data_IF_551837730165
#
_entry.id   IF_551837730165
#
_cell.length_a   1.000
_cell.length_b   1.000
_cell.length_c   1.000
_cell.angle_alpha   90.00
_cell.angle_beta   90.00
_cell.angle_gamma   90.00
#
_symmetry.space_group_name_H-M   'P 1'
#
loop_
_entity.id
_entity.type
_entity.pdbx_description
1 polymer ?
#
# COMPACT_ATOMS: atom_id res chain seq x y z
N UNK A 1 4.71 -12.81 -40.38
CA UNK A 1 4.94 -13.48 -39.06
C UNK A 1 3.12 -14.37 -39.25
N UNK A 2 3.50 -15.69 -38.78
CA UNK A 2 1.68 -16.37 -39.05
C UNK A 2 0.69 -15.98 -38.20
N UNK A 3 -0.54 -15.63 -38.70
CA UNK A 3 -1.71 -16.26 -37.88
C UNK A 3 -1.77 -17.36 -37.47
N UNK A 4 -2.41 -17.89 -35.86
CA UNK A 4 -3.17 -19.14 -35.49
C UNK A 4 -3.76 -18.84 -34.91
N UNK A 5 -5.10 -19.64 -34.53
CA UNK A 5 -6.04 -19.20 -33.75
C UNK A 5 -6.92 -20.84 -33.74
N UNK A 6 -6.20 -20.53 -32.47
CA UNK A 6 -7.10 -22.42 -31.65
C UNK A 6 -7.98 -21.66 -30.59
N UNK A 7 -9.27 -22.56 -31.22
CA UNK A 7 -10.64 -22.79 -30.71
C UNK A 7 -10.70 -24.36 -30.21
N UNK A 8 -11.21 -24.87 -29.52
CA UNK A 8 -11.62 -26.63 -29.76
C UNK A 8 -10.81 -27.31 -28.50
N UNK A 9 -11.36 -28.00 -27.78
CA UNK A 9 -12.10 -28.35 -27.01
C UNK A 9 -12.24 -28.79 -25.27
N UNK A 10 -13.39 -29.77 -24.88
CA UNK A 10 -14.63 -30.66 -25.11
C UNK A 10 -14.81 -31.19 -23.57
N UNK A 11 -16.51 -31.22 -24.03
CA UNK A 11 -17.44 -31.61 -22.91
C UNK A 11 -16.97 -33.28 -22.20
N UNK A 12 -17.02 -32.88 -21.14
CA UNK A 12 -17.00 -33.97 -20.05
C UNK A 12 -18.09 -34.30 -19.49
N UNK A 13 -19.42 -35.14 -19.88
CA UNK A 13 -20.23 -35.69 -19.05
C UNK A 13 -20.20 -36.19 -17.75
N UNK A 14 -20.92 -36.51 -16.78
CA UNK A 14 -21.49 -37.59 -15.98
C UNK A 14 -20.98 -37.58 -14.49
N UNK A 15 -21.49 -37.98 -13.27
CA UNK A 15 -22.79 -38.31 -13.24
C UNK A 15 -22.71 -39.32 -11.65
N UNK A 16 -23.93 -38.28 -11.09
CA UNK A 16 -24.91 -38.86 -10.08
C UNK A 16 -23.94 -39.32 -8.43
N UNK A 17 -24.49 -38.80 -7.47
CA UNK A 17 -24.79 -39.94 -6.26
C UNK A 17 -24.11 -39.86 -4.98
N UNK A 18 -24.60 -39.68 -4.04
CA UNK A 18 -24.10 -40.44 -2.76
C UNK A 18 -24.43 -39.21 -1.95
N UNK A 19 -25.54 -39.48 -1.03
CA UNK A 19 -25.99 -39.24 0.37
C UNK A 19 -25.39 -40.02 1.29
N UNK A 20 -24.21 -39.41 2.32
CA UNK A 20 -24.23 -40.11 3.52
C UNK A 20 -24.32 -39.01 4.59
N UNK A 21 -25.36 -39.57 5.87
CA UNK A 21 -25.37 -38.89 6.87
C UNK A 21 -24.49 -39.61 7.87
N UNK A 22 -24.23 -38.70 8.83
CA UNK A 22 -23.29 -39.31 10.17
C UNK A 22 -21.81 -38.73 10.45
N UNK A 23 -21.71 -37.91 11.05
CA UNK A 23 -20.98 -38.25 12.59
C UNK A 23 -20.72 -37.00 13.47
N UNK A 24 -20.66 -36.46 14.32
CA UNK A 24 -20.52 -35.75 15.26
C UNK A 24 -19.18 -35.55 15.54
N UNK A 25 -18.15 -34.74 16.06
CA UNK A 25 -17.21 -34.92 16.74
C UNK A 25 -16.17 -33.40 16.57
N UNK A 26 -16.27 -32.22 17.19
CA UNK A 26 -15.60 -31.60 17.26
C UNK A 26 -13.90 -31.69 17.30
N UNK A 27 -13.51 -30.81 16.07
CA UNK A 27 -12.10 -30.91 15.80
C UNK A 27 -12.08 -28.97 15.08
N UNK A 28 -11.15 -28.31 16.16
CA UNK A 28 -10.63 -27.04 15.74
C UNK A 28 -9.45 -27.98 14.65
N UNK A 29 -9.66 -27.47 13.59
CA UNK A 29 -8.40 -27.80 12.42
C UNK A 29 -7.75 -26.55 12.71
N UNK A 30 -6.75 -26.55 12.20
CA UNK A 30 -5.99 -25.44 11.96
C UNK A 30 -6.14 -25.58 10.34
N UNK A 31 -6.42 -24.03 10.02
CA UNK A 31 -6.80 -23.63 8.52
C UNK A 31 -5.39 -24.23 7.86
N UNK A 32 -5.53 -25.38 7.21
CA UNK A 32 -4.51 -26.06 5.83
C UNK A 32 -5.17 -25.48 5.15
N UNK A 33 -4.69 -24.36 4.36
CA UNK A 33 -4.77 -23.93 2.84
C UNK A 33 -4.15 -24.51 2.07
N UNK A 34 -4.48 -25.76 1.46
CA UNK A 34 -4.27 -25.87 0.38
C UNK A 34 -4.75 -25.55 -0.91
N UNK A 35 -3.91 -24.70 -1.50
CA UNK A 35 -3.93 -24.54 -2.94
C UNK A 35 -4.51 -23.12 -3.42
N UNK A 36 -3.63 -22.33 -4.44
CA UNK A 36 -3.53 -21.22 -4.94
C UNK A 36 -3.14 -19.95 -4.61
N UNK A 37 -2.52 -19.03 -3.67
CA UNK A 37 -1.77 -17.75 -3.47
C UNK A 37 -2.83 -17.25 -2.64
N UNK A 38 -2.68 -17.65 -1.42
CA UNK A 38 -2.45 -16.64 -0.28
C UNK A 38 -1.25 -15.78 -0.51
N UNK A 39 -1.56 -15.14 -1.26
CA UNK A 39 -0.23 -14.13 -1.18
C UNK A 39 -0.33 -13.05 -0.08
N UNK A 40 0.10 -13.72 1.04
CA UNK A 40 0.21 -12.42 2.22
C UNK A 40 1.24 -11.91 1.67
N UNK A 41 0.85 -10.41 1.44
CA UNK A 41 1.99 -9.62 1.36
C UNK A 41 2.55 -9.32 3.17
N UNK A 42 3.63 -10.14 2.92
CA UNK A 42 4.69 -10.45 3.98
C UNK A 42 5.28 -9.22 4.42
N UNK A 43 5.17 -7.93 4.04
CA UNK A 43 5.51 -6.84 4.47
C UNK A 43 4.37 -5.93 5.38
N UNK A 44 3.10 -6.45 5.42
CA UNK A 44 2.38 -6.07 6.62
C UNK A 44 2.33 -6.98 8.20
N UNK A 45 3.48 -7.64 8.11
CA UNK A 45 3.62 -8.42 9.24
C UNK A 45 5.04 -7.96 9.79
N UNK A 46 5.61 -6.98 8.72
CA UNK A 46 6.56 -5.83 9.71
C UNK A 46 6.80 -4.89 9.95
N UNK A 47 5.29 -4.35 9.69
CA UNK A 47 4.86 -2.79 9.83
C UNK A 47 5.38 -1.90 8.96
N UNK A 48 5.22 -0.79 8.85
CA UNK A 48 6.04 0.37 8.18
C UNK A 48 7.15 0.80 8.02
N UNK A 49 8.42 0.89 7.27
CA UNK A 49 9.47 0.34 7.39
C UNK A 49 10.05 2.08 7.97
N UNK A 50 9.23 3.09 7.73
CA UNK A 50 9.40 4.42 8.41
C UNK A 50 8.69 5.15 9.61
N UNK A 51 8.07 3.88 10.15
CA UNK A 51 7.48 4.23 11.60
C UNK A 51 8.26 4.23 12.49
N UNK A 52 8.01 5.55 13.18
CA UNK A 52 8.83 6.66 14.35
C UNK A 52 8.18 8.15 14.80
N UNK A 53 9.15 8.45 15.32
CA UNK A 53 8.90 9.78 15.22
C UNK A 53 10.02 10.78 14.71
N UNK A 54 9.64 11.54 14.44
CA UNK A 54 10.67 12.59 13.19
C UNK A 54 10.00 14.19 13.15
N UNK A 55 11.38 14.16 13.60
CA UNK A 55 11.33 16.16 12.97
C UNK A 55 11.29 16.23 11.77
N UNK A 56 10.71 17.51 11.10
CA UNK A 56 10.85 17.61 9.35
C UNK A 56 11.21 18.77 9.54
N UNK A 57 12.19 19.24 7.82
CA UNK A 57 12.93 20.36 7.95
C UNK A 57 12.23 21.79 7.70
N UNK A 58 10.49 21.63 7.94
CA UNK A 58 9.46 22.67 7.94
C UNK A 58 9.42 23.19 9.67
N UNK A 59 10.37 22.50 10.49
CA UNK A 59 10.23 22.89 11.81
C UNK A 59 9.27 22.32 12.79
N UNK A 60 8.17 21.19 12.90
CA UNK A 60 7.28 20.63 12.83
C UNK A 60 7.82 18.74 13.26
N UNK A 61 7.15 17.96 13.98
CA UNK A 61 7.34 17.02 14.31
C UNK A 61 5.94 15.99 13.63
N UNK A 62 6.69 15.14 12.95
CA UNK A 62 5.38 14.25 12.98
C UNK A 62 5.61 12.63 13.22
N UNK A 63 4.52 11.56 13.30
CA UNK A 63 4.43 10.64 13.70
C UNK A 63 3.80 9.50 12.77
N UNK A 64 4.97 8.59 12.72
CA UNK A 64 4.31 7.58 11.62
C UNK A 64 4.11 6.26 12.17
N UNK A 65 2.86 5.58 12.09
CA UNK A 65 2.80 4.42 12.69
C UNK A 65 2.20 3.07 11.26
N UNK A 66 1.44 2.30 11.75
CA UNK A 66 0.74 1.41 10.90
C UNK A 66 -0.30 2.18 10.85
N UNK A 67 -0.80 3.45 11.61
CA UNK A 67 -2.60 3.47 11.58
C UNK A 67 -2.39 4.56 10.96
N UNK A 68 -1.08 5.41 10.83
CA UNK A 68 -1.02 7.14 11.13
C UNK A 68 0.07 7.46 10.39
N UNK A 69 0.40 8.33 9.20
CA UNK A 69 1.10 9.46 8.94
C UNK A 69 1.06 10.99 9.23
N UNK A 70 1.62 11.47 10.22
CA UNK A 70 0.98 12.29 11.03
C UNK A 70 -0.40 12.95 11.99
N UNK A 71 -1.17 13.58 10.93
CA UNK A 71 -2.47 13.60 11.39
C UNK A 71 -3.29 12.91 10.07
N UNK A 72 -2.77 12.15 9.08
CA UNK A 72 -3.70 11.61 8.34
C UNK A 72 -3.77 9.92 8.61
N UNK A 73 -4.43 9.29 8.30
CA UNK A 73 -4.49 7.98 8.34
C UNK A 73 -4.02 6.87 7.44
N UNK A 74 -3.17 6.18 7.64
CA UNK A 74 -2.69 5.17 6.87
C UNK A 74 -3.32 4.05 6.75
N UNK A 75 -4.00 3.78 5.28
CA UNK A 75 -4.59 2.73 4.52
C UNK A 75 -4.13 2.06 3.86
N UNK A 76 -2.87 1.92 3.46
CA UNK A 76 -2.25 1.07 3.00
C UNK A 76 -0.55 1.28 2.70
N UNK A 77 0.28 0.59 2.49
CA UNK A 77 1.60 0.80 2.65
C UNK A 77 2.35 -0.67 1.76
N UNK A 78 3.43 0.05 1.16
CA UNK A 78 4.43 -0.93 0.60
C UNK A 78 5.96 -0.78 0.61
N UNK A 79 6.56 -1.37 1.53
CA UNK A 79 7.95 -0.87 1.33
C UNK A 79 9.06 -1.39 0.48
N UNK A 80 8.24 -2.58 -0.34
CA UNK A 80 9.76 -2.80 -1.30
C UNK A 80 9.10 -1.93 -2.46
N UNK A 81 8.38 -1.00 -2.40
CA UNK A 81 7.76 -0.03 -3.96
C UNK A 81 8.08 1.64 -3.10
N UNK A 82 8.37 1.55 -2.05
CA UNK A 82 8.35 2.82 -1.39
C UNK A 82 7.43 3.36 -0.88
N UNK A 83 6.15 3.57 -0.63
CA UNK A 83 4.68 4.28 -0.97
C UNK A 83 3.32 4.17 -0.29
N UNK A 84 2.83 4.69 0.42
CA UNK A 84 1.65 4.60 0.74
C UNK A 84 0.60 5.77 0.81
N UNK A 85 -0.79 5.01 1.04
CA UNK A 85 -2.00 5.71 0.60
C UNK A 85 -2.49 6.24 1.82
N UNK A 86 -2.48 7.25 2.04
CA UNK A 86 -2.53 7.90 3.28
C UNK A 86 -4.30 8.49 3.17
N UNK A 87 -5.47 8.69 4.24
CA UNK A 87 -6.64 9.59 4.08
C UNK A 87 -6.86 10.49 4.82
N UNK A 88 -7.39 11.74 4.45
CA UNK A 88 -7.10 13.14 5.36
C UNK A 88 -8.63 12.72 6.46
N UNK A 89 -8.47 12.78 7.44
CA UNK A 89 -9.42 12.50 8.82
C UNK A 89 -10.71 13.37 8.16
N UNK A 90 -11.83 12.86 8.49
CA UNK A 90 -13.32 13.48 8.20
C UNK A 90 -13.75 15.11 8.58
N UNK A 91 -12.88 15.59 9.62
CA UNK A 91 -12.94 17.45 10.08
C UNK A 91 -11.61 17.64 9.67
N UNK A 92 -10.73 17.44 8.27
CA UNK A 92 -10.15 18.18 7.76
C UNK A 92 -10.54 19.34 7.29
N UNK A 93 -9.67 20.04 7.52
CA UNK A 93 -10.10 21.75 6.92
C UNK A 93 -10.09 21.63 4.96
N UNK A 94 -9.23 20.83 4.49
CA UNK A 94 -9.34 20.49 3.58
C UNK A 94 -9.39 19.42 2.83
N UNK A 95 -9.81 18.91 1.81
CA UNK A 95 -9.83 17.25 1.16
C UNK A 95 -10.71 16.42 2.44
N UNK A 96 -11.39 16.72 3.04
CA UNK A 96 -12.12 15.28 4.50
C UNK A 96 -12.32 14.19 3.38
N UNK A 97 -12.19 13.35 4.26
CA UNK A 97 -11.96 11.74 3.91
C UNK A 97 -11.91 11.44 2.30
N UNK A 98 -10.87 12.46 1.97
CA UNK A 98 -10.20 12.14 0.33
C UNK A 98 -8.75 12.04 0.99
N UNK A 99 -8.13 10.83 -0.25
CA UNK A 99 -6.92 9.89 -0.39
C UNK A 99 -5.87 10.72 -0.69
N UNK A 100 -4.68 10.44 -0.34
CA UNK A 100 -3.27 11.20 -1.20
C UNK A 100 -2.20 9.55 -1.03
N UNK A 101 -1.39 10.47 -1.80
CA UNK A 101 -0.73 9.23 -2.57
C UNK A 101 1.29 9.95 -1.51
N UNK A 102 1.41 8.91 -0.98
CA UNK A 102 3.00 9.38 -0.79
C UNK A 102 4.17 8.17 -0.62
N UNK A 103 5.28 8.48 -1.55
CA UNK A 103 6.23 8.13 -1.47
C UNK A 103 7.79 8.41 -0.39
N UNK A 104 8.71 8.03 -0.45
CA UNK A 104 9.64 8.36 0.20
C UNK A 104 11.03 7.18 -0.23
N UNK A 105 12.40 7.99 0.51
CA UNK A 105 13.37 7.32 -0.15
C UNK A 105 13.92 6.38 1.47
N UNK A 106 14.78 5.51 0.84
CA UNK A 106 14.96 4.95 2.11
C UNK A 106 15.97 5.35 3.00
N UNK A 107 15.76 5.17 4.73
CA UNK A 107 16.33 5.55 5.67
C UNK A 107 17.81 5.26 5.68
N UNK A 108 18.69 6.69 5.43
CA UNK A 108 19.84 6.13 5.56
C UNK A 108 20.49 7.35 7.12
N UNK A 109 21.59 6.93 7.86
CA UNK A 109 21.44 7.58 9.32
C UNK A 109 20.17 8.13 9.56
N UNK A 110 19.40 8.04 10.25
CA UNK A 110 18.31 8.01 10.76
C UNK A 110 17.46 8.96 9.89
N UNK A 111 17.45 9.26 8.90
CA UNK A 111 17.20 10.56 7.77
C UNK A 111 16.62 9.65 6.78
N UNK A 112 15.34 10.40 6.39
CA UNK A 112 14.67 10.09 4.58
C UNK A 112 13.84 11.57 4.41
N UNK A 113 13.37 10.87 3.13
CA UNK A 113 12.39 12.14 2.49
C UNK A 113 11.60 11.21 1.96
N UNK A 114 10.31 12.18 2.22
CA UNK A 114 8.95 11.61 1.15
C UNK A 114 8.78 12.98 0.09
N UNK A 115 7.83 12.45 -0.41
CA UNK A 115 7.06 13.21 -1.51
C UNK A 115 5.45 12.96 -1.10
N UNK A 116 4.52 13.70 -1.26
CA UNK A 116 2.94 13.74 -1.54
C UNK A 116 3.47 13.84 -3.51
N UNK A 117 2.57 12.92 -3.79
CA UNK A 117 3.07 13.20 -5.39
C UNK A 117 1.27 12.99 -5.68
N UNK A 118 0.27 12.28 -5.08
CA UNK A 118 -0.95 13.33 -5.57
C UNK A 118 -1.62 13.34 -4.11
N UNK A 119 -2.58 14.12 -4.45
CA UNK A 119 -3.74 14.53 -2.85
C UNK A 119 -5.10 14.75 -3.44
N UNK A 120 -6.25 14.82 -2.33
CA UNK A 120 -7.47 15.26 -2.63
C UNK A 120 -8.09 14.06 -3.33
N UNK A 121 -7.43 12.96 -3.65
CA UNK A 121 -8.29 12.25 -4.36
C UNK A 121 -9.88 11.69 -3.78
N UNK A 122 -10.58 10.87 -4.93
CA UNK A 122 -11.72 10.54 -4.14
C UNK A 122 -12.47 9.64 -3.58
N UNK A 123 -11.42 8.11 -4.64
CA UNK A 123 -11.35 6.42 -3.71
C UNK A 123 -9.52 6.29 -3.51
N UNK A 124 -9.81 5.19 -2.89
CA UNK A 124 -8.28 4.43 -2.82
C UNK A 124 -8.33 4.23 -4.17
N UNK A 125 -9.07 3.48 -4.72
CA UNK A 125 -8.88 2.89 -6.46
C UNK A 125 -7.99 4.27 -7.41
N UNK A 126 -8.94 5.39 -7.44
CA UNK A 126 -7.74 6.56 -7.96
C UNK A 126 -6.69 6.80 -7.19
N UNK A 127 -6.32 6.34 -5.93
CA UNK A 127 -4.93 6.39 -5.37
C UNK A 127 -4.13 5.38 -5.45
N UNK A 128 -4.82 4.26 -6.15
CA UNK A 128 -3.96 3.07 -6.45
C UNK A 128 -3.46 3.42 -7.79
N UNK A 129 -4.07 4.00 -8.62
CA UNK A 129 -3.90 4.61 -10.29
C UNK A 129 -3.02 5.33 -9.93
N UNK A 130 -2.49 6.22 -9.35
CA UNK A 130 -1.13 7.09 -9.45
C UNK A 130 -0.27 6.70 -10.01
N UNK A 131 0.41 7.26 -11.17
CA UNK A 131 2.00 6.82 -11.84
C UNK A 131 2.76 7.98 -10.91
N UNK A 132 2.99 6.84 -9.42
CA UNK A 132 4.33 7.67 -8.45
C UNK A 132 5.43 8.03 -9.36
N UNK A 133 5.63 7.54 -10.47
CA UNK A 133 7.37 8.02 -11.23
C UNK A 133 7.33 9.37 -11.91
N UNK A 134 6.00 9.71 -12.20
CA UNK A 134 5.79 10.86 -12.92
C UNK A 134 6.08 12.03 -12.24
N UNK A 135 6.15 12.25 -11.00
CA UNK A 135 6.11 13.59 -9.54
C UNK A 135 7.06 13.51 -8.76
N UNK A 136 7.61 12.09 -8.77
CA UNK A 136 8.57 11.74 -8.03
C UNK A 136 10.43 11.38 -8.70
N UNK A 137 10.48 12.67 -8.55
CA UNK A 137 12.21 12.37 -8.95
C UNK A 137 13.24 12.23 -7.61
N UNK A 138 14.16 11.41 -6.64
CA UNK A 138 14.62 11.42 -5.85
C UNK A 138 16.18 11.32 -5.76
N UNK A 139 16.48 12.18 -7.08
CA UNK A 139 17.97 12.53 -7.05
C UNK A 139 18.75 13.23 -6.73
N UNK A 140 17.32 14.10 -6.62
CA UNK A 140 18.37 15.84 -5.52
C UNK A 140 16.88 16.29 -4.86
N UNK A 141 16.41 15.13 -3.41
CA UNK A 141 15.16 14.99 -3.18
C UNK A 141 15.80 16.80 -2.18
N UNK A 142 16.81 17.10 -1.79
CA UNK A 142 16.70 18.72 -0.93
C UNK A 142 16.10 20.16 -1.36
N UNK A 143 16.63 19.87 -3.09
CA UNK A 143 16.23 20.78 -3.98
C UNK A 143 14.98 20.48 -4.79
N UNK A 144 14.98 19.30 -5.02
CA UNK A 144 13.60 19.40 -6.37
C UNK A 144 12.89 17.79 -6.17
N UNK A 145 12.03 17.78 -6.94
CA UNK A 145 11.71 16.08 -7.71
C UNK A 145 10.64 16.02 -7.26
N UNK A 146 9.83 16.67 -6.58
CA UNK A 146 8.42 16.13 -5.94
C UNK A 146 7.45 17.35 -6.44
N UNK A 147 7.04 17.18 -7.65
CA UNK A 147 5.89 17.72 -8.22
C UNK A 147 6.83 19.20 -8.61
N UNK A 148 7.80 18.94 -8.92
CA UNK A 148 8.87 20.38 -8.65
C UNK A 148 9.32 21.33 -7.69
N UNK A 149 8.97 20.95 -6.66
CA UNK A 149 9.36 21.03 -5.15
C UNK A 149 10.09 20.35 -4.38
N UNK A 150 10.62 20.46 -3.17
CA UNK A 150 11.71 19.97 -2.50
C UNK A 150 10.92 19.12 -2.12
N UNK A 151 11.54 18.03 -1.42
CA UNK A 151 10.75 16.73 -0.63
C UNK A 151 11.36 17.59 0.78
N UNK A 152 9.71 16.68 1.17
CA UNK A 152 9.93 16.92 3.25
C UNK A 152 11.18 16.09 3.91
N UNK A 153 12.17 16.55 4.49
CA UNK A 153 13.03 15.50 4.99
C UNK A 153 12.56 15.54 6.57
N UNK A 154 12.85 14.08 6.66
CA UNK A 154 12.51 13.88 8.48
C UNK A 154 13.95 13.22 8.64
N UNK A 155 13.72 13.59 9.97
CA UNK A 155 15.15 13.69 10.67
C UNK A 155 14.70 12.96 11.88
N UNK A 156 15.21 11.89 12.86
CA UNK A 156 14.65 10.63 13.65
C UNK A 156 14.77 11.97 14.85
N UNK A 157 13.92 11.54 16.03
CA UNK A 157 13.92 12.26 17.27
C UNK A 157 14.48 11.30 18.60
#
# INVERSE_FOLDING_TARGET
>A
MTTLKNRVGLMALMLAGGLCLAACGETDAPVECEGAECEQNDNQDQGIEVAGEWATNFGYDETITEETWGMMLLTEYDNEADFAITQNTSDAEFGADRYNVVVWTPVVDDSFYYCMVAFDLETVEDARAIDRSADADASDPENGGCGGFAWTKMTRK
#
